data_IF_936097243184
#
_entry.id   IF_936097243184
#
_cell.length_a   1.000
_cell.length_b   1.000
_cell.length_c   1.000
_cell.angle_alpha   90.00
_cell.angle_beta   90.00
_cell.angle_gamma   90.00
#
_symmetry.space_group_name_H-M   'P 1'
#
loop_
_entity.id
_entity.type
_entity.pdbx_description
1 polymer ?
#
# COMPACT_ATOMS: atom_id res chain seq x y z
N UNK A 1 -10.83 8.89 13.66
CA UNK A 1 -11.93 7.87 12.95
C UNK A 1 -10.73 6.86 11.98
N UNK A 2 -9.83 7.09 11.28
CA UNK A 2 -8.76 5.81 10.95
C UNK A 2 -8.10 5.62 12.33
N UNK A 3 -7.20 5.96 13.28
CA UNK A 3 -6.55 5.52 14.18
C UNK A 3 -7.81 4.70 15.00
N UNK A 4 -8.70 4.90 15.00
CA UNK A 4 -9.78 3.83 15.91
C UNK A 4 -9.76 2.71 15.03
N UNK A 5 -10.25 2.86 13.96
CA UNK A 5 -10.02 1.78 12.72
C UNK A 5 -9.22 1.00 12.89
N UNK A 6 -7.55 1.35 13.18
CA UNK A 6 -6.78 0.94 12.94
C UNK A 6 -6.01 -0.19 14.32
N UNK A 7 -7.18 0.39 15.61
CA UNK A 7 -6.63 -0.03 16.91
C UNK A 7 -7.95 -1.13 17.12
N UNK A 8 -8.77 -1.16 16.48
CA UNK A 8 -9.74 -2.35 16.71
C UNK A 8 -9.14 -4.13 15.71
N UNK A 9 -9.29 -4.36 17.05
CA UNK A 9 -9.04 -5.83 16.78
C UNK A 9 -9.61 -6.67 16.00
N UNK A 10 -11.24 -6.50 15.74
CA UNK A 10 -11.76 -6.89 14.79
C UNK A 10 -11.42 -6.85 13.06
N UNK A 11 -10.72 -5.28 12.86
CA UNK A 11 -10.78 -5.27 11.71
C UNK A 11 -9.20 -5.15 11.04
N UNK A 12 -8.65 -6.15 12.19
CA UNK A 12 -7.41 -6.65 11.28
C UNK A 12 -7.01 -6.68 10.07
N UNK A 13 -8.19 -7.12 9.21
CA UNK A 13 -7.97 -6.92 8.09
C UNK A 13 -8.07 -6.00 6.72
N UNK A 14 -8.93 -4.77 7.35
CA UNK A 14 -8.62 -3.37 6.91
C UNK A 14 -7.09 -2.87 6.87
N UNK A 15 -7.02 -2.28 5.66
CA UNK A 15 -6.07 -1.84 5.21
C UNK A 15 -6.06 -0.43 4.33
N UNK A 16 -5.22 0.75 4.75
CA UNK A 16 -5.37 2.31 4.41
C UNK A 16 -4.91 1.88 3.26
N UNK A 17 -5.18 2.39 2.28
CA UNK A 17 -4.53 2.84 0.89
C UNK A 17 -4.22 4.28 0.55
N UNK A 18 -2.81 4.28 0.52
CA UNK A 18 -2.53 6.46 0.18
C UNK A 18 -2.17 6.39 -1.27
N UNK A 19 -2.91 5.54 -1.91
CA UNK A 19 -2.12 5.60 -3.38
C UNK A 19 -2.94 7.37 -3.93
N UNK A 20 -2.44 7.60 -5.21
CA UNK A 20 -2.78 8.85 -5.87
C UNK A 20 -2.45 9.85 -5.63
N UNK A 21 -2.30 10.62 -6.78
CA UNK A 21 -1.82 12.31 -6.59
C UNK A 21 -2.58 13.21 -5.39
N UNK A 22 -3.64 13.06 -5.93
CA UNK A 22 -5.06 13.79 -4.63
C UNK A 22 -4.76 13.39 -3.67
N UNK A 23 -4.84 12.19 -2.84
CA UNK A 23 -4.16 11.68 -1.61
C UNK A 23 -3.07 12.47 -1.46
N UNK A 24 -2.35 12.28 -1.95
CA UNK A 24 -0.83 13.14 -1.44
C UNK A 24 -0.69 14.35 -1.24
N UNK A 25 -1.68 15.66 -2.07
CA UNK A 25 -1.80 16.82 -1.81
C UNK A 25 -2.10 16.99 -0.26
N UNK A 26 -3.05 16.11 0.48
CA UNK A 26 -3.55 16.50 1.66
C UNK A 26 -2.19 15.56 2.60
N UNK A 27 -2.06 14.45 2.17
CA UNK A 27 -1.22 14.09 2.96
C UNK A 27 0.18 14.93 3.53
N UNK A 28 1.09 14.97 2.59
CA UNK A 28 2.44 16.20 2.52
C UNK A 28 2.01 17.61 2.16
N UNK A 29 0.70 18.53 2.13
CA UNK A 29 0.22 19.70 2.31
C UNK A 29 1.23 20.83 3.73
N UNK A 30 0.91 20.13 4.61
CA UNK A 30 2.09 20.70 5.74
C UNK A 30 3.48 20.13 6.23
N UNK A 31 4.24 20.51 7.21
CA UNK A 31 4.80 19.81 8.13
C UNK A 31 3.74 18.88 9.05
N UNK A 32 3.10 19.43 9.67
CA UNK A 32 2.26 19.22 10.62
C UNK A 32 1.90 18.04 10.17
N UNK A 33 0.76 17.52 9.23
CA UNK A 33 0.06 16.46 8.44
C UNK A 33 1.27 15.61 8.28
N UNK A 34 2.74 15.81 7.52
CA UNK A 34 3.48 14.68 7.06
C UNK A 34 4.10 14.05 8.46
N UNK A 35 3.65 15.00 9.58
CA UNK A 35 4.13 14.09 10.97
C UNK A 35 3.05 13.36 11.28
N UNK A 36 1.85 13.80 11.06
CA UNK A 36 1.26 13.45 11.98
C UNK A 36 0.67 11.82 10.95
N UNK A 37 0.80 12.27 10.08
CA UNK A 37 0.90 10.46 8.66
C UNK A 37 2.11 9.93 9.71
N UNK A 38 3.25 10.12 9.54
CA UNK A 38 4.43 9.35 9.88
C UNK A 38 4.23 8.80 11.01
N UNK A 39 3.62 9.51 12.35
CA UNK A 39 3.42 8.71 13.27
C UNK A 39 2.81 8.08 13.45
N UNK A 40 1.24 8.21 12.45
CA UNK A 40 0.66 6.87 12.47
C UNK A 40 0.97 5.82 11.87
N UNK A 41 2.02 5.95 10.44
CA UNK A 41 2.39 4.67 10.47
C UNK A 41 3.04 4.00 10.37
N UNK A 42 4.17 5.16 11.46
CA UNK A 42 4.82 4.22 12.39
C UNK A 42 4.15 3.16 13.48
N UNK A 43 2.95 3.30 13.98
CA UNK A 43 2.23 2.87 15.33
C UNK A 43 2.02 1.71 14.59
N UNK A 44 1.28 1.25 12.97
CA UNK A 44 0.52 0.94 12.43
C UNK A 44 1.23 0.03 11.60
N UNK A 45 2.36 0.02 10.99
CA UNK A 45 3.11 -0.16 9.95
C UNK A 45 2.47 -1.22 8.48
N UNK A 46 2.05 -1.97 9.53
CA UNK A 46 1.44 -3.57 8.85
C UNK A 46 0.09 -3.00 8.00
N UNK A 47 -0.16 -2.02 7.96
CA UNK A 47 -1.78 -1.52 7.78
C UNK A 47 -1.74 -0.35 6.54
N UNK A 48 -0.68 -0.09 5.78
CA UNK A 48 -0.66 0.68 5.07
C UNK A 48 -0.16 0.40 3.80
N UNK A 49 -0.87 0.87 2.45
CA UNK A 49 -0.50 0.48 1.26
C UNK A 49 -0.50 1.62 0.54
N UNK A 50 0.59 1.77 -0.30
CA UNK A 50 0.85 2.61 -1.25
C UNK A 50 1.20 2.07 -3.10
N UNK A 51 0.38 2.83 -3.60
CA UNK A 51 0.66 2.86 -5.10
C UNK A 51 0.63 4.12 -5.51
N UNK A 52 0.55 4.14 -7.36
CA UNK A 52 0.42 5.49 -8.02
C UNK A 52 -1.42 5.44 -8.14
N UNK A 53 -1.47 4.63 -8.08
CA UNK A 53 -2.97 4.83 -8.60
C UNK A 53 -3.08 5.40 -10.55
N UNK A 54 -2.54 4.75 -11.09
CA UNK A 54 -1.88 5.27 -12.49
C UNK A 54 -2.80 4.35 -13.37
N UNK A 55 -4.09 5.01 -13.81
CA UNK A 55 -4.66 4.63 -15.31
C UNK A 55 -4.20 4.54 -16.37
N UNK A 56 -3.51 3.96 -17.15
CA UNK A 56 -3.28 3.60 -18.75
C UNK A 56 -2.23 5.30 -18.65
N UNK A 57 -1.24 5.20 -18.05
CA UNK A 57 -0.34 6.65 -18.71
C UNK A 57 0.23 6.68 -19.85
N UNK A 58 0.05 7.65 -20.03
CA UNK A 58 1.30 7.88 -21.74
C UNK A 58 2.65 7.50 -21.56
N UNK A 59 3.13 8.14 -20.38
CA UNK A 59 4.39 8.36 -19.95
C UNK A 59 4.87 7.70 -18.71
N UNK A 60 5.85 7.52 -18.59
CA UNK A 60 6.38 6.62 -17.16
C UNK A 60 6.46 7.75 -16.26
N UNK A 61 7.15 9.19 -16.62
CA UNK A 61 6.76 10.12 -15.94
C UNK A 61 5.99 10.89 -14.70
N UNK A 62 4.81 10.19 -15.55
CA UNK A 62 3.64 10.66 -14.58
C UNK A 62 3.26 9.48 -13.69
N UNK A 63 3.75 8.20 -13.66
CA UNK A 63 4.21 7.41 -12.37
C UNK A 63 5.01 8.07 -11.59
N UNK A 64 6.18 8.16 -12.05
CA UNK A 64 6.88 8.72 -10.86
C UNK A 64 6.42 9.93 -10.15
N UNK A 65 6.23 10.78 -10.74
CA UNK A 65 5.47 11.65 -10.51
C UNK A 65 4.58 11.67 -8.86
N UNK A 66 3.56 10.41 -8.61
CA UNK A 66 2.98 10.43 -7.74
C UNK A 66 4.43 9.88 -6.63
N UNK A 67 4.49 9.01 -7.02
CA UNK A 67 6.16 8.89 -6.27
C UNK A 67 6.95 9.59 -5.62
N UNK A 68 7.57 10.39 -5.98
CA UNK A 68 7.89 11.79 -5.98
C UNK A 68 7.46 12.37 -5.22
N UNK A 69 6.21 13.16 -5.28
CA UNK A 69 4.72 13.14 -4.51
C UNK A 69 5.17 13.15 -3.16
N UNK A 70 5.18 12.17 -2.59
CA UNK A 70 5.49 11.35 -1.33
C UNK A 70 6.86 11.49 -0.74
N UNK A 71 7.96 11.85 -1.37
CA UNK A 71 9.05 12.19 -0.81
C UNK A 71 8.98 12.50 1.05
N UNK A 72 9.09 13.34 0.82
CA UNK A 72 8.80 14.50 2.16
C UNK A 72 7.66 13.57 3.35
N UNK A 73 6.77 12.79 2.90
CA UNK A 73 6.22 11.76 3.90
C UNK A 73 7.64 10.32 3.81
N UNK A 74 8.07 9.81 3.12
CA UNK A 74 8.71 8.73 2.80
C UNK A 74 10.32 9.29 3.56
N UNK A 75 10.50 10.41 3.90
CA UNK A 75 11.92 10.86 4.60
C UNK A 75 11.46 11.50 6.15
N UNK A 76 10.23 11.27 6.01
CA UNK A 76 9.66 11.33 7.79
C UNK A 76 9.52 10.22 8.63
N UNK A 77 9.79 9.01 7.58
CA UNK A 77 9.66 7.39 8.55
C UNK A 77 10.63 6.88 8.60
N UNK A 78 11.33 6.04 9.34
CA UNK A 78 11.62 5.05 9.55
C UNK A 78 11.98 4.22 8.59
N UNK A 79 13.47 3.72 8.27
CA UNK A 79 13.76 2.61 6.93
C UNK A 79 12.70 1.24 6.79
N UNK A 80 11.97 1.24 7.98
CA UNK A 80 11.73 -0.37 8.10
C UNK A 80 9.99 0.34 7.53
N UNK A 81 9.80 0.94 8.26
CA UNK A 81 8.15 1.30 8.37
C UNK A 81 8.22 1.70 6.85
N UNK A 82 8.65 3.06 6.01
CA UNK A 82 9.22 3.15 4.60
C UNK A 82 8.81 1.82 4.06
N UNK A 83 9.67 0.48 3.73
CA UNK A 83 10.31 -0.81 3.04
C UNK A 83 8.45 -1.26 3.26
N UNK A 84 7.96 -1.31 4.23
CA UNK A 84 6.43 -1.86 4.57
C UNK A 84 5.63 -1.68 3.87
N UNK A 85 5.65 -0.13 4.02
CA UNK A 85 4.24 1.06 3.53
C UNK A 85 4.62 0.51 2.06
N UNK A 86 5.70 1.11 1.29
CA UNK A 86 5.64 1.23 0.10
C UNK A 86 5.80 -0.54 -0.78
N UNK A 87 6.35 -1.57 -0.41
CA UNK A 87 6.46 -3.04 -0.90
C UNK A 87 5.64 -4.00 -0.13
N UNK A 88 6.52 -4.06 0.97
CA UNK A 88 6.82 -5.53 2.36
C UNK A 88 4.72 -5.79 2.58
N UNK A 89 3.91 -4.65 2.81
CA UNK A 89 2.45 -5.32 2.80
C UNK A 89 2.25 -5.27 1.93
N UNK A 90 2.60 -5.27 0.46
CA UNK A 90 2.29 -5.58 -0.94
C UNK A 90 2.14 -6.86 -1.17
N UNK A 91 3.32 -7.08 -1.06
CA UNK A 91 3.92 -8.72 -1.08
C UNK A 91 2.98 -9.57 0.11
N UNK A 92 3.08 -9.84 1.05
CA UNK A 92 2.52 -9.99 1.86
C UNK A 92 1.18 -10.55 1.82
N UNK A 93 0.64 -9.39 1.78
CA UNK A 93 -0.94 -9.15 1.30
C UNK A 93 -0.98 -10.10 -0.01
N UNK A 94 -1.25 -9.68 -1.31
CA UNK A 94 -0.93 -10.23 -2.84
C UNK A 94 -0.71 -11.04 -3.21
N UNK A 95 0.57 -11.41 -3.10
CA UNK A 95 1.56 -12.41 -3.54
C UNK A 95 1.03 -13.75 -2.65
N UNK A 96 1.05 -13.96 -1.34
CA UNK A 96 0.50 -14.28 -0.55
C UNK A 96 -0.72 -15.29 -0.99
N UNK A 97 -1.81 -14.15 -1.04
CA UNK A 97 -3.12 -14.17 -1.98
C UNK A 97 -2.67 -15.28 -3.01
N UNK A 98 -2.20 -14.62 -4.02
CA UNK A 98 -2.09 -15.29 -5.25
C UNK A 98 -1.08 -16.97 -5.45
N UNK A 99 -0.64 -16.66 -3.95
CA UNK A 99 0.18 -18.46 -3.69
C UNK A 99 -1.11 -19.10 -3.34
N UNK A 100 -1.96 -19.00 -2.66
CA UNK A 100 -3.31 -19.77 -2.00
C UNK A 100 -3.87 -19.89 -3.29
N UNK A 101 -3.91 -19.12 -3.99
CA UNK A 101 -5.32 -19.10 -5.40
C UNK A 101 -4.55 -20.49 -6.01
N UNK A 102 -2.91 -20.03 -6.13
CA UNK A 102 -2.61 -21.40 -7.49
C UNK A 102 -2.50 -22.50 -6.57
N UNK A 103 -2.15 -22.74 -5.45
CA UNK A 103 -2.35 -24.28 -4.98
C UNK A 103 -3.83 -24.80 -5.25
N UNK A 104 -4.68 -23.91 -4.49
CA UNK A 104 -6.38 -24.51 -5.12
C UNK A 104 -6.63 -24.75 -6.17
N UNK A 105 -6.39 -23.74 -7.27
CA UNK A 105 -6.28 -23.88 -8.78
C UNK A 105 -5.56 -25.66 -9.03
N UNK A 106 -4.61 -25.96 -8.68
CA UNK A 106 -3.48 -26.93 -8.50
C UNK A 106 -4.22 -28.47 -8.17
N UNK A 107 -4.80 -28.24 -7.08
CA UNK A 107 -6.08 -29.32 -6.69
C UNK A 107 -7.19 -29.93 -6.84
N UNK A 108 -7.81 -28.66 -7.78
CA UNK A 108 -9.07 -28.60 -7.84
C UNK A 108 -9.25 -28.28 -9.61
N UNK A 109 -8.54 -27.85 -10.32
CA UNK A 109 -8.45 -27.90 -11.51
C UNK A 109 -7.64 -28.47 -12.78
N UNK A 110 -8.70 -29.52 -13.40
CA UNK A 110 -7.90 -30.25 -14.24
C UNK A 110 -7.13 -29.59 -15.69
N UNK A 111 -5.93 -29.79 -15.75
CA UNK A 111 -5.02 -29.19 -16.89
C UNK A 111 -6.32 -29.59 -18.02
N UNK A 112 -6.73 -28.72 -18.62
CA UNK A 112 -7.46 -28.14 -19.60
C UNK A 112 -6.80 -29.19 -20.94
N UNK A 113 -7.64 -30.29 -21.52
CA UNK A 113 -6.74 -31.34 -22.67
C UNK A 113 -6.40 -30.76 -24.11
N UNK A 114 -5.35 -30.64 -24.07
CA UNK A 114 -5.30 -30.22 -25.01
C UNK A 114 -5.75 -31.43 -26.40
N UNK A 115 -6.51 -30.61 -26.84
CA UNK A 115 -7.00 -31.05 -28.48
C UNK A 115 -6.00 -30.55 -29.53
#
# INVERSE_FOLDING_TARGET
>A
MIEEILRDPTLRNVYVDISWDEVAKYIVATPETIKSMAELMQRFPDRFLFGSDGAAPTEESKYLKVFYQYEPLWKSLDAETSRKVRLLNYERIFDEARGRVRRWESAHVSPASSN
#
